data_IF_744416157615
#
_entry.id   IF_744416157615
#
_cell.length_a   1.000
_cell.length_b   1.000
_cell.length_c   1.000
_cell.angle_alpha   90.00
_cell.angle_beta   90.00
_cell.angle_gamma   90.00
#
_symmetry.space_group_name_H-M   'P 1'
#
loop_
_entity.id
_entity.type
_entity.pdbx_description
1 polymer ?
#
# COMPACT_ATOMS: atom_id res chain seq x y z
N UNK A 1 -5.09 -53.48 20.72
CA UNK A 1 -6.22 -53.13 21.30
C UNK A 1 -7.03 -51.75 21.26
N UNK A 2 -7.22 -50.81 20.31
CA UNK A 2 -8.08 -50.46 20.14
C UNK A 2 -9.46 -49.88 21.13
N UNK A 3 -9.66 -49.24 21.35
CA UNK A 3 -11.01 -48.30 21.01
C UNK A 3 -11.07 -46.85 21.61
N UNK A 4 -11.62 -45.83 21.02
CA UNK A 4 -12.75 -45.20 19.75
C UNK A 4 -12.39 -43.70 19.27
N UNK A 5 -12.24 -43.67 18.49
CA UNK A 5 -12.08 -42.04 17.96
C UNK A 5 -13.68 -41.68 17.67
N UNK A 6 -14.54 -40.59 17.92
CA UNK A 6 -15.84 -40.22 17.33
C UNK A 6 -15.43 -39.93 16.57
N UNK A 7 -15.99 -40.45 15.53
CA UNK A 7 -17.11 -40.59 13.95
C UNK A 7 -16.62 -38.80 13.25
N UNK A 8 -16.15 -38.97 12.36
CA UNK A 8 -15.82 -37.92 11.52
C UNK A 8 -16.94 -37.27 10.49
N UNK A 9 -17.81 -38.43 10.67
CA UNK A 9 -19.34 -38.17 9.80
C UNK A 9 -19.70 -37.31 9.71
N UNK A 10 -19.95 -35.80 10.82
CA UNK A 10 -20.97 -35.27 10.83
C UNK A 10 -20.78 -34.04 10.74
N UNK A 11 -18.72 -33.77 10.22
CA UNK A 11 -18.59 -32.12 9.85
C UNK A 11 -18.47 -31.73 8.32
N UNK A 12 -18.79 -32.95 7.46
CA UNK A 12 -18.83 -32.72 6.02
C UNK A 12 -20.58 -32.06 5.49
N UNK A 13 -21.50 -32.15 6.39
CA UNK A 13 -22.83 -31.35 5.78
C UNK A 13 -22.81 -30.17 6.19
N UNK A 14 -21.67 -29.59 6.97
CA UNK A 14 -22.13 -27.78 7.41
C UNK A 14 -21.00 -27.16 6.39
N UNK A 15 -20.26 -27.51 5.74
CA UNK A 15 -19.30 -26.90 5.02
C UNK A 15 -19.62 -26.43 3.93
N UNK A 16 -21.23 -27.02 3.43
CA UNK A 16 -21.40 -27.08 1.78
C UNK A 16 -22.16 -25.55 1.65
N UNK A 17 -22.76 -24.75 2.83
CA UNK A 17 -23.91 -23.42 2.42
C UNK A 17 -22.95 -22.20 2.42
N UNK A 18 -21.54 -22.05 2.29
CA UNK A 18 -20.79 -20.88 1.87
C UNK A 18 -19.76 -21.03 1.07
N UNK A 19 -20.44 -21.51 -0.49
CA UNK A 19 -19.78 -21.50 -1.51
C UNK A 19 -20.12 -19.99 -2.44
N UNK A 20 -19.83 -19.09 -1.42
CA UNK A 20 -19.79 -17.59 -2.16
C UNK A 20 -18.36 -18.09 -3.80
N UNK A 21 -19.22 -17.11 -4.68
CA UNK A 21 -19.31 -17.38 -6.29
C UNK A 21 -17.81 -17.08 -6.62
N UNK A 22 -16.93 -17.47 -6.34
CA UNK A 22 -15.70 -17.36 -6.66
C UNK A 22 -15.15 -16.88 -8.30
N UNK A 23 -16.13 -16.96 -9.10
CA UNK A 23 -15.99 -16.46 -10.22
C UNK A 23 -16.53 -14.78 -10.36
N UNK A 24 -16.76 -14.74 -9.67
CA UNK A 24 -17.75 -12.67 -9.66
C UNK A 24 -16.93 -11.94 -9.40
N UNK A 25 -16.13 -12.08 -8.30
CA UNK A 25 -15.04 -11.49 -7.85
C UNK A 25 -13.41 -10.99 -8.38
N UNK A 26 -13.09 -12.31 -9.25
CA UNK A 26 -12.59 -12.45 -10.52
C UNK A 26 -12.50 -11.59 -11.31
N UNK A 27 -13.94 -11.05 -12.00
CA UNK A 27 -14.60 -10.63 -12.79
C UNK A 27 -14.68 -8.81 -12.41
N UNK A 28 -15.07 -9.00 -11.19
CA UNK A 28 -15.24 -7.23 -10.73
C UNK A 28 -13.62 -6.84 -10.38
N UNK A 29 -12.62 -7.42 -9.66
CA UNK A 29 -11.65 -6.97 -9.51
C UNK A 29 -10.78 -6.62 -10.97
N UNK A 30 -11.14 -7.53 -12.00
CA UNK A 30 -10.49 -7.39 -13.22
C UNK A 30 -10.88 -6.32 -13.53
N UNK A 31 -12.30 -5.67 -13.60
CA UNK A 31 -12.62 -4.53 -14.06
C UNK A 31 -12.57 -2.98 -13.47
N UNK A 32 -12.09 -2.95 -11.82
CA UNK A 32 -11.83 -2.21 -11.44
C UNK A 32 -10.40 -1.80 -11.75
N UNK A 33 -9.74 -2.93 -11.67
CA UNK A 33 -8.04 -2.30 -12.22
C UNK A 33 -7.99 -1.93 -13.41
N UNK A 34 -8.87 -2.30 -14.53
CA UNK A 34 -8.96 -1.40 -15.50
C UNK A 34 -9.04 -0.40 -15.68
N UNK A 35 -10.17 0.34 -14.74
CA UNK A 35 -10.74 1.94 -14.47
C UNK A 35 -9.40 2.44 -14.15
N UNK A 36 -8.46 1.87 -13.00
CA UNK A 36 -7.63 2.66 -12.74
C UNK A 36 -6.61 3.14 -13.40
N UNK A 37 -5.91 1.99 -14.17
CA UNK A 37 -5.47 2.17 -15.38
C UNK A 37 -5.27 3.20 -16.54
N UNK A 38 -6.53 2.92 -16.48
CA UNK A 38 -6.86 3.71 -17.78
C UNK A 38 -6.75 4.88 -17.25
N UNK A 39 -7.16 5.21 -15.97
CA UNK A 39 -7.05 6.60 -15.18
C UNK A 39 -5.45 7.36 -15.40
N UNK A 40 -4.96 6.61 -14.73
CA UNK A 40 -3.56 6.81 -14.74
C UNK A 40 -2.69 7.31 -15.54
N UNK A 41 -2.87 6.19 -16.99
CA UNK A 41 -2.24 5.84 -17.96
C UNK A 41 -2.65 7.44 -18.74
N UNK A 42 -3.93 7.95 -18.81
CA UNK A 42 -4.40 9.09 -19.32
C UNK A 42 -3.58 9.91 -18.59
N UNK A 43 -3.82 10.12 -17.34
CA UNK A 43 -2.69 11.19 -16.69
C UNK A 43 -1.45 11.02 -17.00
N UNK A 44 -0.96 10.14 -17.38
CA UNK A 44 0.67 9.72 -17.59
C UNK A 44 0.61 10.45 -18.91
N UNK A 45 -0.07 10.16 -19.86
CA UNK A 45 -0.02 10.53 -21.52
C UNK A 45 -0.42 12.67 -21.54
N UNK A 46 -1.39 12.81 -20.42
CA UNK A 46 -1.27 13.75 -20.59
C UNK A 46 -0.60 14.79 -19.79
N UNK A 47 1.00 14.23 -18.88
CA UNK A 47 1.82 15.04 -18.61
C UNK A 47 2.94 14.73 -19.47
N UNK A 48 3.44 13.65 -19.89
CA UNK A 48 4.09 13.47 -21.09
C UNK A 48 3.80 14.67 -21.70
N UNK A 49 2.87 15.10 -22.73
CA UNK A 49 2.58 15.99 -23.62
C UNK A 49 2.85 17.00 -23.17
N UNK A 50 2.22 17.81 -21.31
CA UNK A 50 2.96 18.77 -20.70
C UNK A 50 4.06 19.18 -21.03
N UNK A 51 5.29 17.96 -20.65
CA UNK A 51 6.46 18.04 -20.62
C UNK A 51 7.44 18.14 -21.79
N UNK A 52 6.33 17.88 -22.93
CA UNK A 52 6.69 18.08 -23.99
C UNK A 52 6.50 19.30 -24.85
N UNK A 53 5.53 19.75 -24.13
CA UNK A 53 5.14 21.28 -24.71
C UNK A 53 6.03 22.23 -24.08
N UNK A 54 6.45 21.90 -22.72
CA UNK A 54 7.27 22.97 -22.01
C UNK A 54 8.61 22.69 -22.95
N UNK A 55 9.09 21.71 -23.33
CA UNK A 55 10.44 21.25 -23.61
C UNK A 55 10.22 21.75 -24.96
N UNK A 56 9.35 22.33 -25.85
CA UNK A 56 9.10 23.03 -26.89
C UNK A 56 9.28 24.25 -27.19
N UNK A 57 9.04 24.59 -25.56
CA UNK A 57 9.27 26.23 -25.40
C UNK A 57 11.08 26.22 -25.62
N UNK A 58 11.50 28.12 -26.18
CA UNK A 58 12.74 28.12 -25.82
C UNK A 58 12.57 29.21 -24.72
N UNK A 59 11.56 29.50 -24.26
CA UNK A 59 11.55 30.10 -22.74
C UNK A 59 10.87 30.21 -22.35
N UNK A 60 10.30 29.91 -20.90
CA UNK A 60 9.23 29.55 -20.00
C UNK A 60 7.62 30.54 -20.04
N UNK A 61 6.71 30.16 -20.56
CA UNK A 61 5.72 30.86 -20.40
C UNK A 61 5.48 32.18 -20.28
N UNK A 62 5.06 33.69 -20.65
CA UNK A 62 5.31 34.64 -20.15
C UNK A 62 4.98 34.54 -18.17
N UNK A 63 3.98 33.99 -18.02
CA UNK A 63 3.03 34.16 -16.76
C UNK A 63 3.72 33.37 -15.70
N UNK A 64 4.90 32.07 -15.95
CA UNK A 64 5.52 31.33 -15.13
C UNK A 64 7.04 32.34 -15.43
N UNK A 65 7.71 32.93 -16.17
CA UNK A 65 9.13 33.57 -16.10
C UNK A 65 8.45 35.06 -15.43
N UNK A 66 7.41 35.52 -15.38
CA UNK A 66 7.31 36.55 -14.57
C UNK A 66 6.92 36.01 -12.94
N UNK A 67 6.44 34.93 -12.48
CA UNK A 67 6.59 34.80 -11.39
C UNK A 67 8.19 34.29 -10.59
N UNK A 68 9.13 33.62 -11.92
CA UNK A 68 10.30 33.38 -11.39
C UNK A 68 10.94 34.62 -11.16
N UNK A 69 10.81 35.47 -11.95
CA UNK A 69 11.31 37.49 -11.80
C UNK A 69 10.87 37.91 -10.74
N UNK A 70 9.80 37.20 -9.83
CA UNK A 70 9.83 37.90 -9.15
C UNK A 70 9.95 37.25 -7.91
N UNK A 71 9.88 36.36 -8.04
CA UNK A 71 11.23 34.89 -7.15
C UNK A 71 12.61 35.31 -6.56
N UNK A 72 12.91 35.82 -8.18
CA UNK A 72 14.45 36.20 -8.01
C UNK A 72 14.72 37.45 -7.40
N UNK A 73 13.79 38.68 -7.68
CA UNK A 73 13.99 39.84 -7.62
C UNK A 73 13.86 39.90 -5.29
N UNK A 74 12.64 38.82 -5.25
CA UNK A 74 12.51 38.81 -4.33
C UNK A 74 13.47 38.68 -2.97
N UNK A 75 13.88 37.23 -3.82
CA UNK A 75 15.40 36.35 -2.83
C UNK A 75 16.45 37.48 -2.90
N UNK A 76 16.65 38.36 -3.89
CA UNK A 76 18.20 39.03 -4.26
C UNK A 76 17.88 40.15 -3.27
N UNK A 77 16.52 40.51 -3.40
CA UNK A 77 16.48 42.26 -2.02
C UNK A 77 16.20 41.54 -0.97
N UNK A 78 16.01 40.40 -0.24
CA UNK A 78 16.54 39.93 0.73
C UNK A 78 18.12 39.54 1.61
N UNK A 79 18.90 40.05 0.27
CA UNK A 79 20.10 39.60 0.09
C UNK A 79 20.57 37.81 0.20
N UNK A 80 19.32 36.80 -0.17
CA UNK A 80 19.58 36.00 0.08
C UNK A 80 20.61 35.16 -0.77
N UNK A 81 21.04 35.46 -1.76
CA UNK A 81 21.98 35.42 -2.57
C UNK A 81 23.28 35.10 -2.12
N UNK A 82 23.75 36.14 -1.03
CA UNK A 82 24.53 35.44 -0.22
C UNK A 82 24.69 34.31 0.70
N UNK A 83 23.89 33.76 1.42
CA UNK A 83 23.79 32.66 1.19
C UNK A 83 24.25 31.57 0.29
N UNK A 84 24.86 30.64 0.32
CA UNK A 84 25.48 29.55 -0.73
C UNK A 84 25.09 28.55 -1.24
N UNK A 85 23.83 28.07 -0.43
CA UNK A 85 22.65 27.25 -0.65
C UNK A 85 21.45 28.18 -1.81
N UNK A 86 21.01 29.03 -1.65
CA UNK A 86 20.08 29.99 -2.20
C UNK A 86 20.61 30.04 -3.61
N UNK A 87 22.12 30.82 -3.47
CA UNK A 87 22.93 30.76 -4.93
C UNK A 87 22.52 29.62 -5.76
N UNK A 88 22.85 28.98 -4.94
CA UNK A 88 23.34 27.35 -6.06
C UNK A 88 21.79 26.82 -6.76
N UNK A 89 20.74 27.27 -5.48
CA UNK A 89 19.55 26.61 -6.36
C UNK A 89 18.86 28.22 -7.42
N UNK A 90 19.26 28.61 -7.08
CA UNK A 90 18.94 30.00 -8.15
C UNK A 90 19.81 29.50 -9.50
N UNK A 91 20.81 29.58 -9.40
CA UNK A 91 21.87 29.38 -10.63
C UNK A 91 22.01 28.08 -11.35
N UNK A 92 21.02 26.99 -10.97
CA UNK A 92 20.53 25.68 -11.05
C UNK A 92 19.06 25.46 -11.57
N UNK A 93 18.69 26.67 -11.28
CA UNK A 93 17.15 26.51 -11.21
C UNK A 93 16.04 25.69 -12.83
N UNK A 94 16.87 25.73 -14.04
CA UNK A 94 16.54 24.78 -15.19
C UNK A 94 16.73 23.54 -14.40
N UNK A 95 17.81 23.01 -13.99
CA UNK A 95 18.18 21.25 -13.62
C UNK A 95 17.08 21.19 -12.67
N UNK A 96 16.63 22.09 -11.48
CA UNK A 96 15.77 21.55 -10.36
C UNK A 96 14.55 21.50 -11.39
N UNK A 97 13.67 22.13 -12.43
CA UNK A 97 12.48 22.14 -13.41
C UNK A 97 12.55 20.84 -13.86
N UNK A 98 13.44 20.36 -14.33
CA UNK A 98 13.87 18.95 -15.51
C UNK A 98 14.00 17.89 -14.26
N UNK A 99 14.35 18.12 -13.37
CA UNK A 99 14.25 17.16 -11.91
C UNK A 99 12.90 16.84 -11.53
N UNK A 100 12.01 17.94 -11.31
CA UNK A 100 10.70 18.01 -10.59
C UNK A 100 9.67 17.35 -11.81
N UNK A 101 9.83 17.94 -13.12
CA UNK A 101 8.68 17.43 -13.84
C UNK A 101 8.83 16.22 -14.03
N UNK A 102 10.10 15.60 -13.96
CA UNK A 102 10.80 13.86 -14.14
C UNK A 102 10.67 13.28 -13.04
N UNK A 103 10.50 14.12 -11.72
CA UNK A 103 10.04 13.23 -10.87
C UNK A 103 8.41 12.82 -10.89
N UNK A 104 7.80 13.68 -10.44
CA UNK A 104 6.14 13.55 -10.84
C UNK A 104 5.93 12.67 -12.07
N UNK A 105 6.38 12.55 -12.74
CA UNK A 105 6.24 11.68 -14.79
C UNK A 105 6.89 10.39 -14.20
N UNK A 106 8.06 10.24 -13.00
CA UNK A 106 7.69 8.93 -12.23
C UNK A 106 7.19 8.06 -11.91
N UNK A 107 6.58 9.37 -11.00
CA UNK A 107 5.31 8.63 -9.79
C UNK A 107 4.34 8.14 -10.96
N UNK A 108 3.80 8.98 -12.08
CA UNK A 108 2.95 8.48 -12.92
C UNK A 108 3.12 7.51 -13.50
N UNK A 109 4.84 7.15 -14.26
CA UNK A 109 4.49 5.79 -14.54
C UNK A 109 4.76 4.79 -13.49
N UNK A 110 4.88 4.61 -12.67
CA UNK A 110 5.03 3.87 -11.72
C UNK A 110 3.95 3.48 -11.10
N UNK A 111 2.53 4.26 -11.12
CA UNK A 111 1.24 4.23 -10.44
C UNK A 111 0.51 3.15 -11.96
N UNK A 112 0.72 3.70 -13.00
CA UNK A 112 0.10 3.27 -14.66
C UNK A 112 0.89 2.07 -14.71
N UNK A 113 2.04 1.59 -14.74
CA UNK A 113 2.79 0.02 -14.58
C UNK A 113 2.26 -0.80 -13.45
N UNK A 114 1.57 -0.16 -12.10
CA UNK A 114 1.94 -1.27 -10.87
C UNK A 114 -0.13 -1.50 -11.14
N UNK A 115 -0.72 -1.04 -12.03
CA UNK A 115 -2.11 -0.99 -12.04
C UNK A 115 -2.41 -1.58 -13.49
N UNK A 116 -1.66 -2.04 -13.89
CA UNK A 116 -1.53 -3.05 -15.17
C UNK A 116 -2.24 -4.48 -15.24
N UNK A 117 -3.33 -4.54 -15.62
CA UNK A 117 -3.76 -5.47 -15.91
C UNK A 117 -2.87 -7.00 -16.40
N UNK A 118 -1.33 -6.68 -16.63
CA UNK A 118 -0.09 -7.81 -17.52
C UNK A 118 0.35 -8.01 -16.29
N UNK A 119 0.73 -9.17 -15.41
CA UNK A 119 1.45 -9.20 -14.11
C UNK A 119 2.62 -9.12 -14.71
N UNK A 120 3.22 -9.30 -15.79
CA UNK A 120 4.78 -8.83 -16.30
C UNK A 120 5.19 -7.64 -15.58
N UNK A 121 4.26 -6.83 -16.53
CA UNK A 121 4.33 -5.05 -16.50
C UNK A 121 4.25 -4.64 -14.98
N UNK A 122 3.39 -5.39 -14.03
CA UNK A 122 3.37 -5.18 -12.81
C UNK A 122 4.24 -5.20 -12.08
N UNK A 123 4.48 -6.29 -12.00
CA UNK A 123 5.76 -6.88 -11.41
C UNK A 123 7.36 -6.11 -11.46
N UNK A 124 6.99 -6.07 -12.39
CA UNK A 124 8.53 -5.17 -13.01
C UNK A 124 8.54 -3.14 -13.10
N UNK A 125 7.05 -3.29 -12.39
CA UNK A 125 6.56 -1.45 -12.62
C UNK A 125 7.56 -0.61 -12.45
N UNK A 126 9.04 -0.64 -11.24
CA UNK A 126 9.51 0.09 -11.23
C UNK A 126 11.05 0.48 -12.51
N UNK A 127 10.95 -0.98 -12.95
CA UNK A 127 12.57 -0.85 -13.45
C UNK A 127 11.39 -0.53 -15.54
N UNK A 128 10.49 -0.62 -15.43
CA UNK A 128 9.65 -0.14 -16.48
C UNK A 128 9.39 1.38 -16.33
N UNK A 129 9.41 1.97 -15.08
CA UNK A 129 9.29 3.50 -15.08
C UNK A 129 10.33 4.03 -15.56
N UNK A 130 11.36 3.16 -14.80
CA UNK A 130 12.77 3.74 -14.69
C UNK A 130 13.64 3.88 -16.52
N UNK A 131 13.31 2.48 -17.05
CA UNK A 131 13.40 2.56 -18.32
C UNK A 131 12.68 3.56 -19.32
N UNK A 132 11.63 3.36 -18.84
CA UNK A 132 10.08 4.72 -19.81
C UNK A 132 11.08 5.77 -19.44
N UNK A 133 10.62 6.06 -18.40
CA UNK A 133 11.58 7.80 -18.05
C UNK A 133 12.17 8.09 -18.45
N UNK A 134 13.85 7.18 -18.41
CA UNK A 134 14.95 8.21 -18.80
C UNK A 134 14.80 7.84 -20.40
N UNK A 135 14.29 6.62 -21.02
CA UNK A 135 13.80 7.11 -22.44
C UNK A 135 13.22 8.21 -22.87
N UNK A 136 12.36 8.65 -22.11
CA UNK A 136 11.55 9.56 -22.44
C UNK A 136 12.27 11.32 -22.54
N UNK A 137 13.21 10.81 -21.36
CA UNK A 137 14.05 12.10 -21.15
C UNK A 137 15.07 12.16 -21.84
N UNK A 138 15.57 11.09 -22.96
CA UNK A 138 16.93 11.12 -23.84
C UNK A 138 15.70 11.99 -24.88
N UNK A 139 14.54 11.33 -25.60
CA UNK A 139 14.03 11.38 -26.26
C UNK A 139 13.80 13.19 -26.48
N UNK A 140 13.46 13.58 -25.45
CA UNK A 140 13.09 15.28 -25.29
C UNK A 140 14.48 16.00 -25.60
N UNK A 141 15.88 15.63 -24.96
CA UNK A 141 16.99 16.44 -25.44
C UNK A 141 17.06 16.00 -26.88
N UNK A 142 16.64 14.86 -27.66
CA UNK A 142 17.21 15.03 -29.05
C UNK A 142 16.33 15.74 -29.39
N UNK A 143 15.01 15.80 -29.09
CA UNK A 143 13.50 16.63 -29.67
C UNK A 143 14.46 18.39 -29.35
N UNK A 144 14.50 18.73 -28.60
CA UNK A 144 15.28 20.09 -28.16
C UNK A 144 16.57 20.75 -29.39
N UNK A 145 17.21 19.61 -30.03
CA UNK A 145 17.65 19.82 -30.78
C UNK A 145 17.48 20.34 -32.02
N UNK A 146 15.43 19.90 -32.43
CA UNK A 146 15.16 20.97 -33.34
C UNK A 146 14.38 21.80 -32.92
N UNK A 147 14.98 22.14 -31.73
CA UNK A 147 13.80 23.79 -31.51
C UNK A 147 14.80 24.99 -31.61
N UNK A 148 14.38 26.37 -32.48
CA UNK A 148 15.59 27.04 -32.27
C UNK A 148 15.60 27.50 -31.09
N UNK A 149 17.09 28.34 -31.16
CA UNK A 149 17.49 28.56 -30.16
C UNK A 149 17.41 27.99 -28.34
N UNK A 150 17.34 26.43 -28.53
CA UNK A 150 17.79 25.38 -27.63
C UNK A 150 19.25 24.98 -27.96
N UNK A 151 19.63 24.56 -27.07
CA UNK A 151 20.77 23.53 -26.91
C UNK A 151 20.31 22.11 -25.77
N UNK A 152 20.41 20.95 -26.24
CA UNK A 152 20.28 19.77 -25.62
C UNK A 152 21.69 19.54 -24.70
N UNK A 153 21.58 19.22 -23.49
CA UNK A 153 22.53 19.48 -22.27
C UNK A 153 22.09 18.05 -21.60
N UNK A 154 23.56 17.54 -21.51
CA UNK A 154 23.77 16.08 -20.68
C UNK A 154 23.42 16.33 -19.76
N UNK A 155 23.67 16.99 -18.72
CA UNK A 155 23.09 17.49 -17.57
C UNK A 155 21.44 17.57 -17.49
N UNK A 156 20.86 17.66 -18.21
CA UNK A 156 19.36 17.99 -18.18
C UNK A 156 18.54 16.49 -18.06
N UNK A 157 19.64 15.67 -19.06
CA UNK A 157 19.16 13.90 -19.18
C UNK A 157 19.95 13.80 -17.43
N UNK A 158 20.69 14.25 -16.91
CA UNK A 158 20.95 13.85 -16.18
C UNK A 158 19.93 14.05 -15.25
N UNK A 159 19.51 15.31 -14.97
CA UNK A 159 18.22 15.94 -13.77
C UNK A 159 17.08 15.01 -13.72
N UNK A 160 16.86 14.31 -15.28
CA UNK A 160 15.72 13.79 -15.21
C UNK A 160 15.78 12.34 -14.75
N UNK A 161 16.65 11.62 -15.42
CA UNK A 161 17.52 10.25 -14.78
C UNK A 161 16.83 10.56 -13.48
N UNK A 162 17.80 11.06 -12.22
CA UNK A 162 17.28 11.79 -11.08
C UNK A 162 16.28 11.70 -10.50
N UNK A 163 15.50 12.70 -11.19
CA UNK A 163 14.46 12.64 -10.77
C UNK A 163 13.25 11.43 -10.89
N UNK A 164 13.45 10.37 -11.98
CA UNK A 164 12.94 9.27 -12.61
C UNK A 164 13.36 8.49 -10.79
N UNK A 165 14.80 8.15 -10.94
CA UNK A 165 15.25 7.34 -9.80
C UNK A 165 14.51 7.95 -8.16
N UNK A 166 14.94 9.19 -8.20
CA UNK A 166 14.38 9.45 -6.98
C UNK A 166 12.82 9.39 -6.24
N UNK A 167 12.04 9.01 -7.33
CA UNK A 167 10.63 9.04 -7.31
C UNK A 167 10.28 7.79 -7.13
N UNK A 168 10.99 6.90 -7.72
CA UNK A 168 11.31 5.36 -7.69
C UNK A 168 11.24 5.16 -6.29
N UNK A 169 12.09 5.62 -5.47
CA UNK A 169 13.05 5.57 -4.11
C UNK A 169 11.39 6.20 -2.88
N UNK A 170 11.47 7.34 -3.19
CA UNK A 170 10.20 7.90 -2.76
C UNK A 170 9.35 6.95 -2.85
N UNK A 171 8.70 6.14 -3.95
CA UNK A 171 7.56 5.07 -3.85
C UNK A 171 7.39 4.01 -3.03
N UNK A 172 8.70 3.57 -2.80
CA UNK A 172 9.15 2.58 -2.39
C UNK A 172 9.33 2.71 -0.62
N UNK A 173 9.94 3.83 -0.43
CA UNK A 173 9.62 3.96 1.29
C UNK A 173 7.89 4.33 1.48
N UNK A 174 7.28 5.12 0.61
CA UNK A 174 5.93 5.08 0.99
C UNK A 174 5.54 3.68 1.42
N UNK A 175 5.74 3.07 0.11
CA UNK A 175 5.07 0.96 0.09
C UNK A 175 5.55 0.78 1.81
N UNK A 176 6.58 0.94 2.20
CA UNK A 176 7.32 0.22 3.22
C UNK A 176 6.61 0.99 4.21
N UNK A 177 6.56 2.13 4.46
CA UNK A 177 6.19 2.81 5.82
C UNK A 177 4.75 2.18 5.76
N UNK A 178 3.91 2.33 4.96
CA UNK A 178 2.18 1.91 5.02
C UNK A 178 2.44 0.70 5.22
N UNK A 179 3.33 -0.43 4.85
CA UNK A 179 3.52 -1.93 4.95
C UNK A 179 3.64 -2.09 6.75
N UNK A 180 4.74 -1.09 7.01
CA UNK A 180 5.08 -1.00 8.36
C UNK A 180 3.99 -0.56 9.36
N UNK A 181 3.22 0.16 9.38
CA UNK A 181 2.13 0.80 9.72
C UNK A 181 0.99 -0.68 10.15
N UNK A 182 0.94 -0.91 8.98
CA UNK A 182 -0.21 -2.06 9.17
C UNK A 182 0.06 -3.02 9.41
N UNK A 183 1.45 -3.56 9.82
CA UNK A 183 1.78 -4.72 11.01
C UNK A 183 1.94 -4.77 12.27
N UNK A 184 1.94 -3.51 12.31
CA UNK A 184 2.09 -2.88 14.03
C UNK A 184 0.25 -2.89 14.17
N UNK A 185 -0.40 -2.78 13.26
CA UNK A 185 -2.15 -2.84 13.75
C UNK A 185 -2.61 -4.02 13.68
N UNK A 186 -2.19 -5.09 12.76
CA UNK A 186 -2.19 -6.42 12.75
C UNK A 186 -1.63 -7.37 14.28
N UNK A 187 -0.17 -6.56 14.70
CA UNK A 187 -0.22 -7.45 15.60
C UNK A 187 -0.66 -6.70 16.96
N UNK A 188 -1.52 -5.76 17.00
CA UNK A 188 -2.34 -5.57 18.11
C UNK A 188 -3.70 -6.08 17.61
N UNK A 189 -4.18 -5.97 16.92
CA UNK A 189 -5.38 -7.02 16.78
C UNK A 189 -5.61 -8.39 17.11
N UNK A 190 -3.82 -9.27 17.05
CA UNK A 190 -3.55 -10.58 16.93
C UNK A 190 -3.77 -10.78 18.48
N UNK A 191 -2.85 -9.92 19.30
CA UNK A 191 -2.67 -9.75 21.01
C UNK A 191 -4.41 -9.64 21.55
N UNK A 192 -4.95 -8.56 21.12
CA UNK A 192 -6.77 -8.23 21.67
C UNK A 192 -6.89 -9.24 21.72
N UNK A 193 -7.03 -10.29 20.46
CA UNK A 193 -7.71 -11.28 20.12
C UNK A 193 -7.62 -12.01 20.97
N UNK A 194 -6.02 -13.04 21.24
CA UNK A 194 -5.19 -13.61 21.91
C UNK A 194 -5.99 -13.59 23.58
N UNK A 195 -6.01 -12.18 24.01
CA UNK A 195 -6.46 -12.37 25.21
C UNK A 195 -8.17 -12.28 25.63
N UNK A 196 -9.25 -11.91 24.41
CA UNK A 196 -9.88 -12.18 24.57
C UNK A 196 -10.50 -14.10 24.39
N UNK A 197 -9.96 -14.69 23.86
CA UNK A 197 -9.70 -16.11 23.68
C UNK A 197 -9.35 -16.98 25.07
N UNK A 198 -8.66 -16.39 25.55
CA UNK A 198 -7.81 -16.10 27.42
C UNK A 198 -8.95 -16.35 28.27
N UNK A 199 -9.40 -14.80 28.15
CA UNK A 199 -10.77 -14.76 28.95
C UNK A 199 -11.76 -15.68 28.84
N UNK A 200 -12.11 -15.86 27.77
CA UNK A 200 -13.30 -16.84 27.73
C UNK A 200 -13.22 -18.24 27.88
N UNK A 201 -11.82 -18.87 27.99
CA UNK A 201 -11.38 -20.00 28.17
C UNK A 201 -11.30 -20.36 29.76
N UNK A 202 -10.78 -19.35 30.27
CA UNK A 202 -11.03 -18.81 32.09
C UNK A 202 -12.35 -19.01 32.99
N UNK A 203 -13.69 -18.23 31.67
CA UNK A 203 -14.93 -18.14 32.11
C UNK A 203 -15.61 -19.46 32.24
N UNK A 204 -15.47 -19.87 30.93
CA UNK A 204 -15.72 -21.82 30.27
C UNK A 204 -15.02 -22.36 31.76
N UNK A 205 -13.75 -22.39 32.66
CA UNK A 205 -13.54 -22.92 33.14
C UNK A 205 -14.25 -23.23 34.46
N UNK A 206 -14.41 -21.80 34.89
CA UNK A 206 -14.87 -21.29 36.23
C UNK A 206 -16.30 -21.96 36.37
N UNK A 207 -17.11 -22.04 35.01
CA UNK A 207 -18.45 -22.39 34.87
C UNK A 207 -18.55 -23.92 35.18
N UNK A 208 -17.64 -24.36 34.36
CA UNK A 208 -17.45 -26.00 34.81
C UNK A 208 -17.45 -26.29 35.77
N UNK A 209 -16.21 -25.88 36.92
CA UNK A 209 -15.97 -25.83 38.53
C UNK A 209 -17.29 -25.82 39.21
N UNK A 210 -18.12 -24.82 38.94
CA UNK A 210 -19.49 -24.59 39.56
C UNK A 210 -20.85 -25.60 39.03
N UNK A 211 -20.52 -25.87 37.77
CA UNK A 211 -21.67 -27.20 37.80
C UNK A 211 -21.12 -28.54 38.57
N UNK A 212 -19.69 -28.57 38.56
CA UNK A 212 -19.26 -29.59 39.39
C UNK A 212 -19.72 -29.53 40.60
N UNK A 213 -19.43 -28.37 41.15
CA UNK A 213 -19.98 -28.02 42.98
C UNK A 213 -21.18 -29.00 42.93
N UNK A 214 -22.09 -27.60 42.35
CA UNK A 214 -23.82 -27.98 42.18
C UNK A 214 -24.13 -29.75 42.01
N UNK A 215 -23.60 -30.60 41.00
CA UNK A 215 -23.73 -31.73 40.85
C UNK A 215 -22.97 -32.50 41.90
N UNK A 216 -22.02 -32.12 42.91
CA UNK A 216 -21.53 -32.80 43.75
C UNK A 216 -22.54 -32.70 45.00
N UNK A 217 -22.96 -31.55 45.44
CA UNK A 217 -23.93 -31.12 46.72
C UNK A 217 -25.11 -32.29 46.03
N UNK A 218 -25.79 -32.00 44.60
CA UNK A 218 -26.72 -33.00 44.80
C UNK A 218 -26.95 -33.99 44.57
N UNK A 219 -25.94 -34.63 45.12
CA UNK A 219 -25.19 -35.81 44.97
C UNK A 219 -24.99 -36.48 46.44
N UNK A 220 -24.53 -35.10 47.47
CA UNK A 220 -24.49 -35.38 49.18
C UNK A 220 -25.65 -35.58 49.52
N UNK A 221 -26.85 -34.93 48.94
CA UNK A 221 -27.73 -35.30 49.43
C UNK A 221 -28.35 -35.96 49.26
N UNK A 222 -28.19 -36.89 48.66
CA UNK A 222 -29.03 -38.25 48.19
C UNK A 222 -27.84 -39.27 48.83
N UNK A 223 -27.89 -39.12 49.77
CA UNK A 223 -26.87 -40.23 51.00
C UNK A 223 -27.64 -40.22 52.48
N UNK A 224 -28.53 -39.38 52.59
CA UNK A 224 -28.92 -39.06 54.13
C UNK A 224 -30.28 -39.96 53.79
N UNK A 225 -30.79 -40.94 53.25
CA UNK A 225 -31.90 -41.36 53.14
C UNK A 225 -31.69 -42.41 53.26
N UNK A 226 -30.69 -43.63 54.11
CA UNK A 226 -31.19 -44.94 54.79
C UNK A 226 -30.88 -45.14 55.81
N UNK A 227 -32.01 -44.72 56.79
CA UNK A 227 -32.30 -45.20 57.56
C UNK A 227 -33.74 -45.76 57.66
N UNK A 228 -34.32 -46.97 58.33
CA UNK A 228 -35.87 -47.60 58.20
C UNK A 228 -35.62 -48.28 57.04
N UNK A 229 -35.28 -49.93 57.49
CA UNK A 229 -36.17 -50.92 57.39
C UNK A 229 -35.18 -51.96 57.17
N UNK A 230 -35.20 -52.95 58.70
CA UNK A 230 -34.67 -53.76 58.46
C UNK A 230 -35.66 -54.86 59.61
N UNK A 231 -36.48 -54.82 59.32
CA UNK A 231 -37.77 -55.77 60.07
C UNK A 231 -38.68 -56.19 59.11
N UNK A 232 -38.37 -57.66 58.61
CA UNK A 232 -39.08 -58.27 57.89
C UNK A 232 -38.75 -59.86 57.69
N UNK A 233 -38.58 -61.07 59.04
CA UNK A 233 -39.06 -62.01 58.67
C UNK A 233 -39.01 -62.82 57.49
N UNK A 234 -38.55 -63.79 57.67
CA UNK A 234 -38.71 -64.89 56.97
C UNK A 234 -37.25 -66.22 57.27
N UNK A 235 -37.69 -67.28 58.38
CA UNK A 235 -38.41 -68.31 58.33
C UNK A 235 -38.05 -68.95 56.74
#
# INVERSE_FOLDING_TARGET
MLEAFPDSGRISKLANSFSAPVSTTSHVMKEISNKRFVVYFTLTVLYATLIFYLSSQSHLPHAASEIEDLLHKILTSVGAQYFHMFKFIIKYSDKLEHFMLFFVFGILLRLTASHSRYFSIKNNAMLLAIAVGIGYGALDEVHQIFVPMRSPSVYDLFADAAGIICSQIFFAIGVWMYARLQNSRNRQDDRDRSECDAKEREVHALSESDQNIHRYVAGDERCDEHDEDVDRLYL
#
